data_IF_925049705103
#
_entry.id   IF_925049705103
#
_cell.length_a   1.000
_cell.length_b   1.000
_cell.length_c   1.000
_cell.angle_alpha   90.00
_cell.angle_beta   90.00
_cell.angle_gamma   90.00
#
_symmetry.space_group_name_H-M   'P 1'
#
loop_
_entity.id
_entity.type
_entity.pdbx_description
1 polymer ?
#
# COMPACT_ATOMS: atom_id res chain seq x y z
N UNK A 1 8.16 22.87 -12.67
CA UNK A 1 7.14 22.23 -13.58
C UNK A 1 7.30 20.86 -13.41
N UNK A 2 7.14 19.90 -12.14
CA UNK A 2 7.71 19.33 -11.99
C UNK A 2 7.09 18.07 -11.02
N UNK A 3 6.27 18.26 -10.09
CA UNK A 3 6.08 17.52 -9.01
C UNK A 3 4.84 16.81 -9.22
N UNK A 4 3.69 17.40 -10.40
CA UNK A 4 2.59 16.79 -10.51
C UNK A 4 2.90 15.37 -11.59
N UNK A 5 3.72 15.49 -12.19
CA UNK A 5 4.01 14.09 -12.92
C UNK A 5 5.02 12.95 -12.12
N UNK A 6 5.50 13.72 -10.90
CA UNK A 6 5.95 12.69 -10.17
C UNK A 6 5.07 12.07 -8.91
N UNK A 7 3.88 12.52 -8.39
CA UNK A 7 3.31 11.94 -8.14
C UNK A 7 2.52 11.16 -8.64
N UNK A 8 1.99 11.52 -9.98
CA UNK A 8 1.37 10.11 -11.17
C UNK A 8 2.24 8.96 -11.26
N UNK A 9 3.46 9.20 -11.50
CA UNK A 9 4.77 8.17 -11.89
C UNK A 9 4.59 7.07 -10.53
N UNK A 10 4.48 7.63 -9.18
CA UNK A 10 4.39 7.35 -7.87
C UNK A 10 3.60 6.73 -7.80
N UNK A 11 1.74 7.47 -8.09
CA UNK A 11 0.75 6.06 -8.54
C UNK A 11 0.61 4.85 -9.49
N UNK A 12 1.03 5.37 -10.12
CA UNK A 12 1.34 4.21 -11.40
C UNK A 12 2.16 3.04 -10.59
N UNK A 13 3.75 2.99 -10.06
CA UNK A 13 4.59 2.31 -9.38
C UNK A 13 4.03 1.90 -8.07
N UNK A 14 3.31 2.60 -7.50
CA UNK A 14 2.49 1.75 -6.07
C UNK A 14 1.23 0.88 -6.14
N UNK A 15 0.52 1.18 -7.73
CA UNK A 15 -0.68 0.45 -8.65
C UNK A 15 0.32 -1.10 -8.85
N UNK A 16 1.03 -1.31 -9.59
CA UNK A 16 1.77 -1.72 -10.32
C UNK A 16 2.51 -2.84 -9.10
N UNK A 17 3.03 -2.48 -7.90
CA UNK A 17 4.46 -3.05 -6.96
C UNK A 17 2.99 -3.55 -6.21
N UNK A 18 1.72 -3.53 -5.79
CA UNK A 18 0.64 -3.53 -5.01
C UNK A 18 -0.22 -4.29 -5.87
N UNK A 19 -0.46 -4.60 -7.07
CA UNK A 19 -0.78 -5.66 -7.73
C UNK A 19 0.13 -7.01 -7.61
N UNK A 20 1.43 -6.62 -7.63
CA UNK A 20 1.88 -8.06 -7.79
C UNK A 20 2.22 -8.70 -6.14
N UNK A 21 2.26 -7.88 -5.20
CA UNK A 21 1.90 -8.39 -4.33
C UNK A 21 0.70 -9.17 -4.01
N UNK A 22 -0.46 -8.44 -4.21
CA UNK A 22 -1.50 -8.91 -3.83
C UNK A 22 -1.96 -10.38 -4.74
N UNK A 23 -1.55 -10.29 -5.92
CA UNK A 23 -1.04 -11.93 -6.62
C UNK A 23 -0.32 -12.85 -6.08
N UNK A 24 0.88 -12.47 -5.55
CA UNK A 24 2.03 -13.16 -4.57
C UNK A 24 1.16 -13.93 -3.42
N UNK A 25 0.90 -12.88 -2.77
CA UNK A 25 -0.21 -13.30 -1.15
C UNK A 25 -1.25 -14.45 -1.63
N UNK A 26 -2.00 -13.99 -2.86
CA UNK A 26 -3.27 -15.10 -3.51
C UNK A 26 -2.25 -16.21 -3.67
N UNK A 27 -1.26 -16.41 -4.27
CA UNK A 27 -0.35 -17.70 -4.66
C UNK A 27 -0.06 -18.38 -3.61
N UNK A 28 0.74 -17.64 -2.41
CA UNK A 28 1.61 -18.23 -1.63
C UNK A 28 0.38 -18.73 -0.67
N UNK A 29 -0.96 -18.09 -0.38
CA UNK A 29 -2.04 -18.30 1.40
C UNK A 29 -3.02 -19.17 0.10
N UNK A 30 -3.36 -19.11 -0.74
CA UNK A 30 -4.58 -19.24 -1.10
C UNK A 30 -5.85 -18.13 -1.27
N UNK A 31 -6.69 -18.66 -1.49
CA UNK A 31 -8.09 -17.33 -1.27
C UNK A 31 -8.27 -16.45 -2.36
N UNK A 32 -8.59 -15.19 -2.22
CA UNK A 32 -8.96 -14.01 -3.52
C UNK A 32 -9.23 -12.80 -2.69
N UNK A 33 -8.43 -12.18 -3.78
CA UNK A 33 -8.39 -10.10 -3.51
C UNK A 33 -9.40 -10.12 -3.40
N UNK A 34 -9.67 -8.79 -2.66
CA UNK A 34 -10.91 -7.45 -2.65
C UNK A 34 -10.34 -6.20 -2.23
N UNK A 35 -11.18 -5.78 -2.26
CA UNK A 35 -10.47 -3.96 -2.07
C UNK A 35 -9.46 -3.67 -2.36
N UNK A 36 -9.05 -3.17 -3.59
CA UNK A 36 -7.58 -3.39 -4.01
C UNK A 36 -8.13 -1.52 -5.03
N UNK A 37 -8.22 -0.88 -3.82
CA UNK A 37 -8.17 0.34 -3.98
C UNK A 37 -7.10 1.60 -4.12
N UNK A 38 -6.90 2.96 -4.31
CA UNK A 38 -6.05 3.70 -4.01
C UNK A 38 -6.27 4.93 -3.44
N UNK A 39 -5.75 5.88 -2.87
CA UNK A 39 -6.18 7.03 -2.97
C UNK A 39 -4.45 8.05 -2.60
N UNK A 40 -4.74 9.40 -2.88
CA UNK A 40 -4.12 10.42 -2.56
C UNK A 40 -4.35 10.61 -1.01
N UNK A 41 -3.01 11.33 -0.33
CA UNK A 41 -3.11 11.66 1.05
C UNK A 41 -2.71 12.79 1.29
N UNK A 42 -2.97 13.48 1.72
CA UNK A 42 -2.33 14.92 2.14
C UNK A 42 -1.06 14.54 3.65
N UNK A 43 -0.61 14.49 3.43
CA UNK A 43 0.84 14.75 4.23
C UNK A 43 1.33 15.81 5.53
N UNK A 44 1.99 16.75 4.62
CA UNK A 44 2.02 17.89 5.36
C UNK A 44 1.16 19.07 5.30
N UNK A 45 -0.08 19.36 6.74
CA UNK A 45 -0.60 20.67 6.03
C UNK A 45 0.41 22.03 5.79
N UNK A 46 -0.55 22.93 4.66
CA UNK A 46 -0.16 24.10 4.11
C UNK A 46 -0.93 25.20 5.30
N UNK A 47 -2.52 24.70 5.30
CA UNK A 47 -3.09 25.73 6.34
C UNK A 47 -4.50 24.90 6.92
N UNK A 48 -5.39 24.84 7.46
CA UNK A 48 -6.31 24.24 8.39
C UNK A 48 -6.90 23.27 7.20
N UNK A 49 -7.27 23.66 5.89
CA UNK A 49 -7.72 22.95 4.98
C UNK A 49 -6.94 22.07 3.72
N UNK A 50 -6.14 23.23 3.68
CA UNK A 50 -4.77 22.48 2.53
C UNK A 50 -3.63 21.90 3.12
N UNK A 51 -3.03 21.10 2.12
CA UNK A 51 -2.09 19.94 2.46
C UNK A 51 -0.84 20.50 1.52
N UNK A 52 0.28 21.14 1.66
CA UNK A 52 1.58 21.02 1.00
C UNK A 52 2.12 19.90 -0.01
N UNK A 53 2.12 18.76 0.93
CA UNK A 53 2.52 17.83 0.26
C UNK A 53 1.81 16.78 0.25
N UNK A 54 1.63 15.47 -0.68
CA UNK A 54 1.15 14.41 -0.99
C UNK A 54 1.52 13.35 -0.94
N UNK A 55 1.06 12.04 -0.93
CA UNK A 55 1.58 10.71 -1.67
C UNK A 55 0.40 10.41 -1.58
N UNK A 56 0.72 8.82 -2.53
CA UNK A 56 -0.45 7.84 -3.20
C UNK A 56 0.08 6.46 -2.30
N UNK A 57 -0.56 6.02 -1.91
CA UNK A 57 -1.33 4.71 -1.45
C UNK A 57 -2.11 3.92 -2.07
N UNK A 58 -1.51 2.72 -2.33
CA UNK A 58 -2.29 1.60 -3.14
C UNK A 58 -2.25 0.53 -1.88
N UNK A 59 -3.71 -0.32 -2.08
CA UNK A 59 -4.41 -0.90 -0.75
C UNK A 59 -4.83 -2.32 -1.19
N UNK A 60 -4.87 -3.34 -0.16
CA UNK A 60 -5.41 -4.40 -0.93
C UNK A 60 -5.83 -5.13 0.41
N UNK A 61 -7.26 -6.51 0.14
CA UNK A 61 -6.97 -7.37 0.99
C UNK A 61 -7.39 -8.70 0.09
N UNK A 62 -6.33 -9.79 0.83
CA UNK A 62 -6.45 -10.72 0.69
C UNK A 62 -7.36 -11.99 1.45
N UNK A 63 -8.51 -12.35 1.50
CA UNK A 63 -9.38 -12.97 1.98
C UNK A 63 -8.47 -14.65 2.20
N UNK A 64 -7.73 -14.88 3.21
CA UNK A 64 -6.72 -16.14 2.98
C UNK A 64 -7.65 -17.60 2.76
N UNK A 65 -7.16 -18.07 1.86
CA UNK A 65 -8.05 -19.55 2.15
C UNK A 65 -7.89 -20.70 3.23
N UNK A 66 -9.20 -21.29 3.01
CA UNK A 66 -9.62 -22.04 4.42
C UNK A 66 -8.44 -23.23 5.07
N UNK A 67 -7.24 -23.62 3.94
CA UNK A 67 -6.10 -24.47 3.96
C UNK A 67 -5.28 -23.61 4.59
N UNK A 68 -5.05 -22.28 4.97
CA UNK A 68 -3.74 -21.76 5.30
C UNK A 68 -3.95 -21.25 6.85
N UNK A 69 -3.14 -21.41 7.39
CA UNK A 69 -2.81 -21.65 8.87
C UNK A 69 -2.29 -20.16 9.20
N UNK A 70 -2.76 -19.60 10.29
CA UNK A 70 -2.16 -18.02 10.88
C UNK A 70 -0.61 -18.43 11.85
N UNK A 71 0.14 -17.71 12.23
CA UNK A 71 0.76 -16.72 11.49
C UNK A 71 1.01 -16.60 10.05
N UNK A 72 0.29 -15.89 9.17
CA UNK A 72 0.67 -15.50 7.54
C UNK A 72 2.05 -15.04 7.28
N UNK A 73 1.92 -14.20 8.22
CA UNK A 73 2.93 -12.75 7.41
C UNK A 73 4.70 -13.34 7.40
N UNK A 74 5.06 -14.92 8.21
CA UNK A 74 5.88 -15.47 7.84
C UNK A 74 6.85 -16.29 6.66
N UNK A 75 5.02 -16.45 6.42
CA UNK A 75 4.63 -17.01 5.00
C UNK A 75 5.20 -15.56 3.17
N UNK A 76 5.22 -14.98 3.71
CA UNK A 76 5.27 -14.06 2.88
C UNK A 76 6.47 -12.83 2.88
N UNK A 77 7.22 -13.25 3.48
CA UNK A 77 8.79 -13.10 3.76
C UNK A 77 9.62 -12.91 2.18
N UNK A 78 9.73 -14.57 1.30
CA UNK A 78 9.63 -14.55 -0.09
C UNK A 78 8.80 -13.86 -0.99
N UNK A 79 7.33 -13.28 -0.95
CA UNK A 79 6.89 -12.79 -1.90
C UNK A 79 6.96 -11.46 -1.77
N UNK A 80 7.59 -10.62 -0.48
CA UNK A 80 7.82 -9.10 -0.55
C UNK A 80 9.41 -9.51 -1.32
N UNK A 81 10.53 -10.39 -0.96
CA UNK A 81 11.74 -10.16 -1.86
C UNK A 81 11.60 -10.22 -3.09
N UNK A 82 10.84 -11.12 -3.53
CA UNK A 82 10.31 -11.22 -5.21
C UNK A 82 9.53 -9.98 -6.16
N UNK A 83 8.99 -9.41 -4.97
CA UNK A 83 8.79 -8.04 -5.56
C UNK A 83 9.32 -7.00 -5.42
N UNK A 84 10.79 -7.39 -5.13
CA UNK A 84 11.73 -6.10 -4.71
C UNK A 84 11.94 -5.79 -3.75
N UNK A 85 11.11 -5.81 -2.64
CA UNK A 85 10.83 -5.03 -1.61
C UNK A 85 11.83 -6.11 -0.59
N UNK A 86 13.17 -5.31 -0.36
CA UNK A 86 14.52 -5.69 0.48
C UNK A 86 13.93 -5.71 1.79
N UNK A 87 14.86 -6.21 2.54
CA UNK A 87 14.85 -6.55 3.99
C UNK A 87 13.92 -6.33 4.48
N UNK A 88 13.07 -7.06 4.55
CA UNK A 88 11.26 -7.38 5.51
C UNK A 88 11.63 -7.47 7.11
N UNK A 89 11.11 -6.37 7.60
CA UNK A 89 10.98 -6.35 8.93
C UNK A 89 10.18 -6.18 9.47
N UNK A 90 9.38 -7.44 10.43
CA UNK A 90 8.94 -7.46 11.39
C UNK A 90 8.10 -6.25 12.38
N UNK A 91 7.39 -6.19 12.32
CA UNK A 91 6.56 -5.49 12.96
C UNK A 91 5.21 -5.67 14.00
N UNK A 92 4.70 -4.80 15.02
CA UNK A 92 3.54 -4.66 15.66
C UNK A 92 2.48 -3.58 15.28
N UNK A 93 1.36 -3.65 15.62
CA UNK A 93 0.48 -2.36 15.21
C UNK A 93 -0.81 -3.11 16.11
N UNK A 94 -2.05 -2.34 16.59
CA UNK A 94 -2.69 -2.41 17.06
C UNK A 94 -3.78 -3.46 16.89
N UNK A 95 -3.97 -5.12 18.22
CA UNK A 95 -4.36 -5.82 17.41
C UNK A 95 -3.73 -7.01 16.18
N UNK A 96 -2.60 -6.25 16.20
CA UNK A 96 -1.75 -7.72 15.72
C UNK A 96 -0.52 -7.26 14.56
N UNK A 97 -0.47 -8.18 13.51
CA UNK A 97 1.28 -7.85 13.55
C UNK A 97 1.40 -7.10 12.34
N UNK A 98 2.88 -7.01 11.48
CA UNK A 98 2.93 -6.24 10.24
C UNK A 98 4.48 -6.63 9.87
N UNK A 99 4.91 -7.18 8.62
CA UNK A 99 5.77 -6.93 7.70
C UNK A 99 6.23 -6.19 6.60
N UNK A 100 7.20 -5.02 6.83
CA UNK A 100 7.28 -4.21 6.21
C UNK A 100 8.70 -4.37 5.36
N UNK A 101 8.48 -3.75 3.88
CA UNK A 101 9.69 -3.86 3.41
C UNK A 101 10.18 -2.62 2.32
N UNK A 102 11.33 -2.27 1.45
CA UNK A 102 11.16 -1.06 0.74
C UNK A 102 11.65 -1.70 -0.37
N UNK A 103 11.37 -1.04 -1.79
CA UNK A 103 11.38 -0.89 -3.03
C UNK A 103 11.55 0.43 -3.15
N UNK A 104 13.64 0.93 -3.49
CA UNK A 104 13.95 1.91 -3.74
C UNK A 104 13.20 3.28 -1.94
N UNK A 105 11.98 4.05 -3.13
CA UNK A 105 11.44 4.65 -2.47
C UNK A 105 9.72 4.79 -2.11
N UNK A 106 9.36 3.46 -2.23
CA UNK A 106 8.18 2.77 -1.75
C UNK A 106 8.68 2.06 -0.68
N UNK A 107 7.54 2.24 0.40
CA UNK A 107 7.44 0.58 1.50
C UNK A 107 6.18 -0.16 1.38
N UNK A 108 5.91 -0.93 1.35
CA UNK A 108 5.26 -2.38 1.35
C UNK A 108 5.31 -2.12 2.65
N UNK A 109 4.02 -2.78 3.25
CA UNK A 109 3.70 -2.86 4.63
C UNK A 109 2.30 -4.32 4.26
N UNK A 110 2.55 -5.57 4.81
CA UNK A 110 1.55 -6.22 4.89
C UNK A 110 1.08 -6.45 6.28
N UNK A 111 0.01 -6.67 6.90
CA UNK A 111 -0.43 -7.18 8.30
C UNK A 111 -1.70 -7.95 8.20
N UNK A 112 -1.81 -8.50 9.77
CA UNK A 112 -2.52 -9.64 10.35
C UNK A 112 -3.51 -9.53 11.19
N UNK A 113 -4.46 -9.26 11.26
CA UNK A 113 -5.11 -8.48 12.77
C UNK A 113 -5.91 -9.84 12.67
N UNK A 114 -5.02 -10.86 13.84
CA UNK A 114 -5.66 -12.20 14.84
C UNK A 114 -6.82 -11.49 15.54
N UNK A 115 -8.01 -12.22 15.26
CA UNK A 115 -9.18 -12.45 15.99
C UNK A 115 -10.32 -11.56 14.64
N UNK A 116 -9.67 -10.85 13.61
CA UNK A 116 -10.48 -10.29 12.94
C UNK A 116 -10.64 -11.01 11.63
N UNK A 117 -10.41 -11.84 11.51
CA UNK A 117 -10.64 -12.92 10.42
C UNK A 117 -9.60 -13.48 9.67
N UNK A 118 -9.64 -14.32 8.68
CA UNK A 118 -8.27 -15.22 8.28
C UNK A 118 -8.34 -14.13 6.54
N UNK A 119 -7.19 -13.26 7.38
CA UNK A 119 -6.98 -12.42 5.99
C UNK A 119 -5.59 -11.20 6.34
N UNK A 120 -5.21 -11.23 5.22
CA UNK A 120 -3.47 -10.08 4.98
C UNK A 120 -4.25 -9.09 4.26
N UNK A 121 -4.35 -7.56 5.13
CA UNK A 121 -4.06 -6.40 4.83
C UNK A 121 -2.49 -5.72 3.71
N UNK A 122 -2.97 -5.36 2.44
CA UNK A 122 -1.89 -4.74 2.27
C UNK A 122 -2.10 -3.53 1.55
N UNK A 123 -0.44 -2.51 2.38
CA UNK A 123 0.00 -0.93 1.82
C UNK A 123 0.71 -1.15 1.08
N UNK A 124 1.27 -0.20 -0.17
CA UNK A 124 2.29 0.20 -0.59
C UNK A 124 2.13 1.74 -1.20
N UNK A 125 2.74 2.51 -0.28
CA UNK A 125 2.66 3.84 -0.25
C UNK A 125 4.27 4.56 -0.55
N UNK A 126 4.38 5.42 -1.13
CA UNK A 126 5.62 6.61 -1.71
C UNK A 126 5.73 7.56 -0.78
N UNK A 127 7.29 8.56 -0.98
CA UNK A 127 7.41 9.54 -0.31
C UNK A 127 6.32 10.90 -0.51
N UNK A 128 5.78 11.71 0.70
CA UNK A 128 5.66 12.87 0.40
C UNK A 128 6.10 14.05 -0.33
N UNK A 129 5.51 13.95 -1.77
CA UNK A 129 5.91 15.21 -2.55
C UNK A 129 5.02 16.28 -2.69
N UNK A 130 5.93 17.58 -2.66
CA UNK A 130 5.41 18.72 -2.55
C UNK A 130 4.76 18.97 -4.03
N UNK A 131 3.66 19.69 -3.97
CA UNK A 131 2.52 20.01 -5.27
C UNK A 131 2.79 21.38 -5.15
N UNK A 132 2.67 22.00 -6.17
CA UNK A 132 2.46 23.23 -6.73
C UNK A 132 1.38 23.92 -5.87
N UNK A 133 0.95 24.84 -5.22
CA UNK A 133 -0.18 25.98 -4.85
C UNK A 133 -1.08 25.21 -5.56
N UNK A 134 -0.92 25.80 -6.69
CA UNK A 134 -2.03 25.79 -7.49
C UNK A 134 -2.90 24.61 -8.34
N UNK A 135 -2.00 23.79 -7.68
CA UNK A 135 -2.57 22.29 -8.29
C UNK A 135 -3.08 21.31 -6.92
N UNK A 136 -2.98 21.74 -5.83
CA UNK A 136 -2.99 20.90 -4.36
C UNK A 136 -4.83 20.76 -4.17
N UNK A 137 -5.31 21.96 -4.51
CA UNK A 137 -6.91 21.51 -3.97
C UNK A 137 -7.35 20.36 -5.26
N UNK A 138 -6.72 20.45 -6.55
CA UNK A 138 -7.52 19.05 -7.18
C UNK A 138 -6.37 17.83 -6.84
N UNK A 139 -5.44 18.02 -6.45
CA UNK A 139 -5.02 16.82 -5.99
C UNK A 139 -5.53 16.66 -4.74
N UNK A 140 -5.67 17.04 -3.49
CA UNK A 140 -6.82 16.77 -2.81
C UNK A 140 -8.28 15.85 -3.15
N UNK A 141 -8.86 16.57 -4.27
CA UNK A 141 -10.28 16.03 -4.32
C UNK A 141 -10.12 15.14 -5.53
N UNK A 142 -9.04 14.45 -5.80
CA UNK A 142 -8.68 13.75 -6.84
C UNK A 142 -9.12 12.66 -6.38
N UNK A 143 -10.45 11.46 -7.01
CA UNK A 143 -11.06 10.20 -6.68
C UNK A 143 -9.82 9.65 -7.79
N UNK A 144 -9.53 7.96 -7.03
CA UNK A 144 -8.74 7.40 -7.95
C UNK A 144 -9.88 6.15 -8.96
N UNK A 145 -9.66 5.73 -9.89
CA UNK A 145 -9.81 4.73 -10.22
C UNK A 145 -10.21 3.89 -9.44
N UNK A 146 -11.39 3.07 -9.54
CA UNK A 146 -10.94 1.52 -8.53
C UNK A 146 -12.07 0.88 -9.26
N UNK A 147 -12.21 -0.49 -9.15
CA UNK A 147 -10.71 -1.43 -8.50
C UNK A 147 -9.88 -1.09 -9.24
N UNK A 148 -8.20 -1.15 -9.01
CA UNK A 148 -6.83 -0.90 -9.47
C UNK A 148 -6.39 -2.38 -10.24
N UNK A 149 -6.87 -3.55 -9.61
CA UNK A 149 -6.88 -4.79 -10.37
C UNK A 149 -7.96 -5.46 -10.98
#
# INVERSE_FOLDING_TARGET
>A
MTDSSALEGQRERARAAAAVLVTGVVDALGGSASRTTGRVEGCESASEDEFRTFRYTATGRVDVGASASPPFLDALVPVLEAAGFADPIPGERPGGNTLEGSDGDLTATLSELPGQGAYVLLSVEGPCLEVPEADRRDWQRRTDPEPFL
#
